data_IF_870416179000
#
_entry.id   IF_870416179000
#
_cell.length_a   1.000
_cell.length_b   1.000
_cell.length_c   1.000
_cell.angle_alpha   90.00
_cell.angle_beta   90.00
_cell.angle_gamma   90.00
#
_symmetry.space_group_name_H-M   'P 1'
#
loop_
_entity.id
_entity.type
_entity.pdbx_description
1 polymer ?
#
# COMPACT_ATOMS: atom_id res chain seq x y z
N UNK A 1 20.51 26.58 18.28
CA UNK A 1 20.77 26.24 17.51
C UNK A 1 20.11 25.29 16.26
N UNK A 2 19.32 25.98 15.23
CA UNK A 2 18.70 24.91 14.47
C UNK A 2 19.51 24.32 13.66
N UNK A 3 19.59 22.80 13.99
CA UNK A 3 20.47 21.66 12.68
C UNK A 3 20.25 21.30 11.55
N UNK A 4 20.10 22.54 10.87
CA UNK A 4 19.17 22.76 9.75
C UNK A 4 19.80 21.42 8.11
N UNK A 5 20.79 21.19 8.64
CA UNK A 5 20.95 19.71 7.57
C UNK A 5 20.77 18.67 8.04
N UNK A 6 20.13 18.13 9.23
CA UNK A 6 19.77 16.63 10.51
C UNK A 6 18.53 16.87 9.85
N UNK A 7 17.55 18.00 9.92
CA UNK A 7 15.98 18.17 9.60
C UNK A 7 15.92 18.47 8.32
N UNK A 8 16.99 18.75 7.27
CA UNK A 8 16.71 18.65 5.84
C UNK A 8 17.08 17.35 5.28
N UNK A 9 17.81 16.54 6.33
CA UNK A 9 18.18 15.01 5.66
C UNK A 9 16.70 14.58 6.40
N UNK A 10 16.19 14.33 7.17
CA UNK A 10 15.29 13.82 7.69
C UNK A 10 13.97 14.27 6.80
N UNK A 11 14.10 15.61 6.38
CA UNK A 11 12.60 15.66 5.24
C UNK A 11 13.27 15.40 3.88
N UNK A 12 14.21 15.14 3.28
CA UNK A 12 14.72 14.22 2.20
C UNK A 12 14.84 12.61 2.23
N UNK A 13 15.01 12.31 3.32
CA UNK A 13 14.40 11.06 3.73
C UNK A 13 12.84 10.55 3.62
N UNK A 14 11.86 11.95 4.50
CA UNK A 14 10.61 11.37 4.34
C UNK A 14 9.87 11.17 3.69
N UNK A 15 10.10 11.95 2.29
CA UNK A 15 9.98 11.97 0.69
C UNK A 15 10.15 11.50 0.15
N UNK A 16 11.92 10.83 0.54
CA UNK A 16 12.23 9.98 -1.19
C UNK A 16 11.69 8.30 -0.59
N UNK A 17 11.43 7.75 0.63
CA UNK A 17 11.11 6.44 0.63
C UNK A 17 9.88 5.73 0.56
N UNK A 18 8.83 7.68 0.38
CA UNK A 18 7.15 7.08 0.06
C UNK A 18 7.13 6.87 -1.50
N UNK A 19 7.66 8.20 -1.79
CA UNK A 19 7.59 8.50 -3.33
C UNK A 19 8.38 6.86 -3.88
N UNK A 20 9.09 6.43 -3.46
CA UNK A 20 9.95 5.13 -3.99
C UNK A 20 8.86 3.50 -3.80
N UNK A 21 8.37 3.71 -2.45
CA UNK A 21 7.21 2.71 -2.03
C UNK A 21 6.36 2.92 -3.22
N UNK A 22 5.69 4.12 -3.22
CA UNK A 22 4.43 4.51 -4.54
C UNK A 22 4.73 3.91 -5.64
N UNK A 23 6.03 4.36 -6.07
CA UNK A 23 6.39 3.49 -7.52
C UNK A 23 6.31 2.36 -7.57
N UNK A 24 6.98 1.68 -6.60
CA UNK A 24 7.24 0.19 -7.02
C UNK A 24 5.63 -0.71 -6.45
N UNK A 25 4.87 0.54 -5.64
CA UNK A 25 3.20 -0.41 -5.42
C UNK A 25 2.29 -0.34 -6.97
N UNK A 26 2.68 1.33 -7.61
CA UNK A 26 2.32 1.27 -8.82
C UNK A 26 2.41 0.95 -9.91
N UNK A 27 4.18 0.43 -9.79
CA UNK A 27 4.06 -0.66 -11.06
C UNK A 27 3.54 -1.92 -10.58
N UNK A 28 3.89 -2.23 -9.69
CA UNK A 28 3.01 -3.90 -9.43
C UNK A 28 1.85 -3.79 -9.87
N UNK A 29 0.55 -2.48 -8.89
CA UNK A 29 -0.49 -2.46 -9.40
C UNK A 29 -0.93 -2.61 -10.46
N UNK A 30 -0.05 -1.99 -11.62
CA UNK A 30 -0.12 -1.74 -13.50
C UNK A 30 0.11 -3.29 -13.28
N UNK A 31 1.48 -3.99 -13.18
CA UNK A 31 1.37 -5.16 -13.42
C UNK A 31 0.29 -6.55 -13.32
N UNK A 32 -0.14 -5.77 -12.07
CA UNK A 32 -1.67 -7.59 -11.91
C UNK A 32 -2.30 -7.02 -12.37
N UNK A 33 -3.01 -5.52 -12.76
CA UNK A 33 -3.69 -5.24 -13.75
C UNK A 33 -4.43 -6.12 -15.12
N UNK A 34 -2.66 -6.50 -15.11
CA UNK A 34 -2.64 -7.35 -17.09
C UNK A 34 -2.65 -8.98 -16.35
N UNK A 35 -2.27 -9.17 -15.29
CA UNK A 35 -2.48 -10.62 -14.20
C UNK A 35 -4.25 -10.89 -14.35
N UNK A 36 -4.88 -10.13 -14.81
CA UNK A 36 -6.21 -10.98 -14.40
C UNK A 36 -6.56 -12.10 -15.31
N UNK A 37 -6.27 -13.45 -14.44
CA UNK A 37 -6.78 -14.49 -14.81
C UNK A 37 -8.93 -14.44 -14.56
N UNK A 38 -8.55 -15.39 -16.17
CA UNK A 38 -10.31 -15.62 -16.14
C UNK A 38 -11.15 -16.51 -15.52
N UNK A 39 -10.57 -17.06 -14.25
CA UNK A 39 -11.11 -17.68 -12.96
C UNK A 39 -11.82 -16.47 -12.38
N UNK A 40 -10.70 -15.42 -11.99
CA UNK A 40 -11.45 -14.40 -10.96
C UNK A 40 -12.51 -13.67 -11.80
N UNK A 41 -12.62 -13.75 -12.72
CA UNK A 41 -14.07 -13.05 -13.57
C UNK A 41 -15.50 -13.82 -13.21
N UNK A 42 -15.24 -15.18 -13.47
CA UNK A 42 -16.09 -16.29 -13.21
C UNK A 42 -16.41 -16.26 -11.18
N UNK A 43 -15.47 -15.91 -10.47
CA UNK A 43 -16.36 -15.58 -9.08
C UNK A 43 -16.85 -14.36 -8.54
N UNK A 44 -16.78 -13.51 -9.68
CA UNK A 44 -17.00 -12.31 -8.92
C UNK A 44 -18.46 -11.98 -9.71
N UNK A 45 -18.79 -12.75 -10.73
CA UNK A 45 -20.14 -12.84 -11.28
C UNK A 45 -21.42 -13.75 -10.51
N UNK A 46 -20.49 -14.82 -9.71
CA UNK A 46 -21.68 -15.86 -8.83
C UNK A 46 -21.85 -15.28 -7.93
N UNK A 47 -23.09 -15.30 -7.45
CA UNK A 47 -24.24 -14.69 -6.12
C UNK A 47 -24.11 -16.34 -5.36
N UNK A 48 -23.58 -15.67 -4.38
CA UNK A 48 -22.92 -16.88 -3.24
C UNK A 48 -23.94 -16.72 -2.18
N UNK A 49 -24.57 -16.32 -2.09
CA UNK A 49 -26.10 -16.08 -0.71
C UNK A 49 -27.17 -14.65 -1.49
N UNK A 50 -28.46 -15.03 -1.65
CA UNK A 50 -29.31 -13.31 -1.29
C UNK A 50 -29.98 -13.63 0.11
N UNK A 51 -29.93 -12.73 0.59
CA UNK A 51 -30.82 -12.47 1.82
C UNK A 51 -31.88 -11.94 1.72
N UNK A 52 -32.86 -12.58 2.91
CA UNK A 52 -34.22 -11.61 2.62
C UNK A 52 -34.61 -10.13 3.07
N UNK A 53 -34.81 -9.86 1.26
CA UNK A 53 -35.13 -8.41 1.02
C UNK A 53 -34.12 -8.09 -0.29
N UNK A 54 -33.72 -8.70 -0.87
CA UNK A 54 -33.23 -8.90 -2.21
C UNK A 54 -31.64 -8.63 -2.61
N UNK A 55 -30.91 -8.69 -1.16
CA UNK A 55 -29.46 -8.11 -1.14
C UNK A 55 -28.82 -9.42 -1.66
N UNK A 56 -28.10 -9.16 -2.79
CA UNK A 56 -26.79 -10.40 -3.30
C UNK A 56 -25.38 -9.86 -3.00
N UNK A 57 -25.35 -11.57 -1.70
CA UNK A 57 -23.88 -11.44 -1.73
C UNK A 57 -22.57 -11.93 -2.95
N UNK A 58 -20.89 -11.46 -2.77
CA UNK A 58 -20.76 -12.03 -4.12
C UNK A 58 -19.35 -12.20 -3.32
N UNK A 59 -18.78 -13.55 -3.85
CA UNK A 59 -17.63 -13.35 -3.20
C UNK A 59 -16.23 -13.29 -4.52
N UNK A 60 -16.03 -11.85 -4.17
CA UNK A 60 -15.47 -11.21 -5.11
C UNK A 60 -14.02 -10.94 -4.48
N UNK A 61 -12.95 -11.47 -4.89
CA UNK A 61 -11.66 -11.32 -4.87
C UNK A 61 -10.74 -9.93 -4.20
N UNK A 62 -10.58 -9.84 -3.32
CA UNK A 62 -10.01 -8.33 -2.53
C UNK A 62 -9.33 -7.84 -3.54
N UNK A 63 -9.72 -7.09 -3.67
CA UNK A 63 -8.51 -5.88 -5.15
C UNK A 63 -7.12 -6.36 -4.50
N UNK A 64 -6.35 -6.29 -5.15
CA UNK A 64 -5.19 -6.36 -4.66
C UNK A 64 -4.39 -4.53 -4.54
N UNK A 65 -4.95 -3.60 -5.24
CA UNK A 65 -4.33 -3.02 -5.20
C UNK A 65 -4.49 -2.31 -4.35
N UNK A 66 -5.49 -2.58 -3.42
CA UNK A 66 -5.94 -2.28 -1.92
C UNK A 66 -5.02 -3.24 -0.56
N UNK A 67 -4.57 -4.09 -0.86
CA UNK A 67 -3.79 -4.82 -0.75
C UNK A 67 -2.37 -4.14 -0.68
N UNK A 68 -1.72 -3.72 -1.95
CA UNK A 68 -0.28 -2.98 -1.79
C UNK A 68 -0.88 -1.53 -0.78
N UNK A 69 -1.85 -1.30 -1.40
CA UNK A 69 -1.64 0.19 -0.54
C UNK A 69 -1.64 0.04 1.08
N UNK A 70 -2.22 -0.76 1.58
CA UNK A 70 -2.16 -1.14 2.87
C UNK A 70 -0.26 -1.18 3.05
N UNK A 71 -0.27 -2.30 2.60
CA UNK A 71 1.60 -2.83 2.80
C UNK A 71 2.60 -2.30 2.78
N UNK A 72 2.03 -0.93 1.57
CA UNK A 72 3.29 -0.06 1.61
C UNK A 72 2.98 1.26 2.42
N UNK A 73 2.15 1.20 3.45
CA UNK A 73 1.58 2.56 4.30
C UNK A 73 2.55 1.99 5.20
N UNK A 74 1.85 0.57 5.61
CA UNK A 74 2.95 -0.23 6.69
C UNK A 74 4.39 -0.06 6.27
N UNK A 75 4.94 -0.65 5.12
CA UNK A 75 6.65 -0.22 5.21
C UNK A 75 6.84 0.78 5.38
N UNK A 76 6.32 1.76 4.95
CA UNK A 76 6.57 3.26 4.97
C UNK A 76 6.40 3.58 6.42
N UNK A 77 5.57 3.33 7.16
CA UNK A 77 5.38 3.75 8.67
C UNK A 77 6.67 3.37 9.40
N UNK A 78 6.94 2.20 9.09
CA UNK A 78 7.77 1.23 10.13
C UNK A 78 9.30 1.84 8.84
N UNK A 79 10.03 2.14 8.23
CA UNK A 79 11.08 2.70 7.76
C UNK A 79 10.73 3.90 8.47
N UNK A 80 9.86 4.85 8.10
CA UNK A 80 9.95 6.43 9.09
C UNK A 80 10.53 5.97 10.43
N UNK A 81 9.63 5.65 11.23
CA UNK A 81 9.88 5.32 12.44
C UNK A 81 11.80 4.74 13.12
N UNK A 82 12.10 3.68 12.13
CA UNK A 82 13.35 3.20 12.01
C UNK A 82 13.91 4.66 12.07
N UNK A 83 14.30 4.88 10.52
CA UNK A 83 15.50 6.25 10.77
C UNK A 83 14.95 7.02 11.16
N UNK A 84 14.00 7.57 11.39
CA UNK A 84 13.25 8.91 12.16
C UNK A 84 14.08 8.60 13.62
N UNK A 85 14.44 7.33 14.05
CA UNK A 85 14.93 7.11 15.44
C UNK A 85 16.52 6.86 15.62
N UNK A 86 17.29 6.39 13.83
CA UNK A 86 18.67 6.04 14.39
C UNK A 86 18.99 7.39 14.02
N UNK A 87 18.54 8.55 13.19
CA UNK A 87 19.07 9.79 12.80
C UNK A 87 18.44 10.47 13.99
N UNK A 88 18.08 10.80 15.13
CA UNK A 88 17.81 11.39 15.93
C UNK A 88 19.38 11.07 16.88
N UNK A 89 19.18 9.84 17.29
CA UNK A 89 20.10 9.07 18.17
C UNK A 89 22.05 10.12 17.95
N UNK A 90 21.81 11.43 17.86
CA UNK A 90 23.38 12.05 17.95
C UNK A 90 23.75 12.07 19.36
N UNK A 91 24.53 10.68 19.44
CA UNK A 91 25.24 10.49 21.09
C UNK A 91 26.74 11.45 20.82
#
# INVERSE_FOLDING_TARGET
MHYFELRNFQHVVLYLLPTLLFIVLFALGLGYTHFRDKRSDEKMNTIVHTYVGGIEERNAPFPVVLMLILAGTIIWGLLYIILYGVLEVKI
#
